data_IF_115934930629
#
_entry.id   IF_115934930629
#
_cell.length_a   1.000
_cell.length_b   1.000
_cell.length_c   1.000
_cell.angle_alpha   90.00
_cell.angle_beta   90.00
_cell.angle_gamma   90.00
#
_symmetry.space_group_name_H-M   'P 1'
#
loop_
_entity.id
_entity.type
_entity.pdbx_description
1 polymer ?
#
# COMPACT_ATOMS: atom_id res chain seq x y z
N UNK A 1 -8.00 6.42 36.12
CA UNK A 1 -6.99 6.13 35.25
C UNK A 1 -7.39 7.08 34.46
N UNK A 2 -6.56 8.25 34.04
CA UNK A 2 -6.94 9.12 33.29
C UNK A 2 -6.37 8.45 31.86
N UNK A 3 -7.45 8.91 30.40
CA UNK A 3 -7.32 8.36 29.21
C UNK A 3 -5.70 8.65 28.79
N UNK A 4 -4.83 7.87 28.51
CA UNK A 4 -3.67 8.17 27.97
C UNK A 4 -3.83 8.84 26.35
N UNK A 5 -3.00 9.62 26.95
CA UNK A 5 -2.67 10.79 25.27
C UNK A 5 -2.85 9.60 24.30
N UNK A 6 -3.44 10.41 22.99
CA UNK A 6 -3.07 9.49 21.55
C UNK A 6 -2.03 9.67 21.11
N UNK A 7 -1.16 8.58 21.22
CA UNK A 7 0.49 8.55 20.86
C UNK A 7 0.27 9.27 19.16
N UNK A 8 0.97 10.38 19.06
CA UNK A 8 1.48 11.02 17.44
C UNK A 8 1.71 10.00 17.12
N UNK A 9 1.74 9.82 15.54
CA UNK A 9 2.29 8.81 14.90
C UNK A 9 3.74 9.71 14.42
N UNK A 10 5.03 9.50 14.67
CA UNK A 10 6.36 9.59 14.54
C UNK A 10 6.01 9.76 12.25
N UNK A 11 6.90 11.40 12.18
CA UNK A 11 7.26 11.89 11.04
C UNK A 11 7.74 10.44 9.96
N UNK A 12 7.52 10.57 8.55
CA UNK A 12 7.64 9.84 7.27
C UNK A 12 9.71 9.67 7.86
N UNK A 13 10.85 9.59 7.98
CA UNK A 13 11.99 9.57 8.36
C UNK A 13 12.46 10.05 6.79
N UNK A 14 12.80 11.14 6.78
CA UNK A 14 13.85 12.28 5.12
C UNK A 14 14.76 11.43 4.89
N UNK A 15 15.35 10.41 5.75
CA UNK A 15 16.14 9.18 4.84
C UNK A 15 16.26 8.37 5.82
N UNK A 16 16.60 7.01 5.07
CA UNK A 16 16.35 5.54 5.67
C UNK A 16 17.68 5.56 6.94
N UNK A 17 17.80 6.61 7.44
CA UNK A 17 19.02 7.04 8.37
C UNK A 17 20.13 6.08 8.12
N UNK A 18 20.83 5.96 9.41
CA UNK A 18 22.00 4.90 8.63
C UNK A 18 22.34 3.58 7.75
N UNK A 19 22.96 3.74 7.11
CA UNK A 19 23.53 2.97 5.84
C UNK A 19 23.16 1.31 6.40
N UNK A 20 23.22 1.01 7.69
CA UNK A 20 23.00 0.12 8.01
C UNK A 20 22.01 -0.01 9.36
N UNK A 21 20.88 -0.69 9.15
CA UNK A 21 19.72 -1.15 10.41
C UNK A 21 19.99 -2.41 10.60
N UNK A 22 19.94 -2.93 12.34
CA UNK A 22 19.86 -4.41 12.83
C UNK A 22 19.10 -4.79 13.82
N UNK A 23 18.58 -6.09 14.62
CA UNK A 23 18.18 -6.27 15.26
C UNK A 23 18.99 -5.58 16.82
N UNK A 24 18.57 -5.67 18.19
CA UNK A 24 19.51 -5.36 18.95
C UNK A 24 20.47 -5.68 19.59
N UNK A 25 20.26 -7.12 18.80
CA UNK A 25 21.55 -8.28 19.14
C UNK A 25 22.45 -7.87 18.05
N UNK A 26 22.37 -7.55 16.63
CA UNK A 26 23.38 -7.11 15.49
C UNK A 26 23.21 -8.36 14.87
N UNK A 27 22.55 -9.80 14.61
CA UNK A 27 22.23 -11.02 14.53
C UNK A 27 22.21 -10.52 12.78
N UNK A 28 20.62 -10.03 12.66
CA UNK A 28 20.37 -9.44 11.84
C UNK A 28 20.51 -8.11 11.27
N UNK A 29 21.06 -7.60 9.53
CA UNK A 29 21.29 -6.46 9.49
C UNK A 29 20.80 -6.42 8.24
N UNK A 30 19.87 -4.78 7.64
CA UNK A 30 19.48 -4.64 6.35
C UNK A 30 20.58 -3.23 6.08
N UNK A 31 20.99 -3.42 4.69
CA UNK A 31 21.95 -2.42 4.26
C UNK A 31 21.20 -1.58 3.41
N UNK A 32 21.43 -0.22 3.11
CA UNK A 32 20.95 0.12 1.62
C UNK A 32 21.58 -0.52 0.38
N UNK A 33 22.38 -0.78 0.63
CA UNK A 33 23.20 -1.18 -0.76
C UNK A 33 22.73 -2.46 -1.31
N UNK A 34 22.47 -3.25 -0.50
CA UNK A 34 21.85 -4.57 -0.51
C UNK A 34 20.31 -4.16 0.09
N UNK A 35 19.53 -4.03 0.03
CA UNK A 35 18.28 -3.76 0.73
C UNK A 35 17.38 -4.99 0.12
N UNK A 36 17.39 -5.44 -0.73
CA UNK A 36 16.65 -6.33 -1.38
C UNK A 36 17.36 -7.86 -1.01
N UNK A 37 18.13 -8.29 -0.89
CA UNK A 37 18.70 -9.01 -0.52
C UNK A 37 18.66 -9.70 1.17
N UNK A 38 19.23 -8.45 1.50
CA UNK A 38 19.30 -8.27 2.97
C UNK A 38 17.97 -8.43 3.86
N UNK A 39 16.94 -7.78 3.24
CA UNK A 39 15.49 -7.48 3.49
C UNK A 39 14.78 -9.15 3.48
N UNK A 40 14.94 -9.81 2.32
CA UNK A 40 14.38 -10.70 2.12
C UNK A 40 15.41 -11.95 3.07
N UNK A 41 16.74 -11.97 3.53
CA UNK A 41 16.85 -12.53 4.43
C UNK A 41 16.77 -12.59 5.83
N UNK A 42 16.17 -11.28 5.97
CA UNK A 42 15.75 -11.10 7.37
C UNK A 42 14.45 -11.46 7.59
N UNK A 43 13.14 -11.57 6.35
CA UNK A 43 12.08 -11.53 6.14
C UNK A 43 11.94 -13.46 6.71
N UNK A 44 13.32 -14.09 5.93
CA UNK A 44 12.99 -15.60 6.20
C UNK A 44 13.58 -16.05 7.71
N UNK A 45 14.65 -15.58 7.78
CA UNK A 45 14.68 -15.33 9.31
C UNK A 45 14.02 -15.38 10.37
N UNK A 46 13.34 -13.86 10.37
CA UNK A 46 11.95 -14.25 11.49
C UNK A 46 11.08 -15.07 11.47
N UNK A 47 10.61 -15.52 10.23
CA UNK A 47 9.53 -16.24 9.91
C UNK A 47 10.09 -17.58 10.21
N UNK A 48 10.76 -18.45 10.03
CA UNK A 48 11.93 -19.41 10.48
C UNK A 48 11.68 -19.77 12.50
N UNK A 49 12.36 -18.32 12.98
CA UNK A 49 12.05 -18.36 14.48
C UNK A 49 10.37 -18.84 15.24
N UNK A 50 9.66 -18.12 14.52
CA UNK A 50 8.51 -17.84 15.11
C UNK A 50 7.65 -19.37 14.28
N UNK A 51 8.09 -19.73 13.60
CA UNK A 51 7.23 -21.29 12.50
C UNK A 51 6.37 -20.13 12.02
N UNK A 52 6.28 -19.14 11.37
CA UNK A 52 5.16 -18.20 10.30
C UNK A 52 5.60 -18.79 9.14
N UNK A 53 4.69 -18.96 7.74
CA UNK A 53 5.28 -19.52 6.70
C UNK A 53 5.91 -17.96 6.23
N UNK A 54 7.20 -18.40 5.06
CA UNK A 54 7.57 -17.04 4.88
C UNK A 54 6.98 -16.08 3.69
N UNK A 55 6.15 -16.75 3.05
CA UNK A 55 5.60 -16.42 2.05
C UNK A 55 4.16 -16.02 2.43
N UNK A 56 3.67 -16.47 3.04
CA UNK A 56 2.46 -15.43 3.97
C UNK A 56 2.86 -14.46 4.66
N UNK A 57 4.16 -14.54 5.31
CA UNK A 57 5.02 -13.08 6.14
C UNK A 57 5.03 -12.43 5.14
N UNK A 58 5.91 -12.63 3.66
CA UNK A 58 6.28 -11.64 2.93
C UNK A 58 5.22 -11.38 1.99
N UNK A 59 3.86 -11.74 1.99
CA UNK A 59 2.88 -11.30 1.14
C UNK A 59 2.70 -9.76 2.18
N UNK A 60 2.01 -10.20 3.63
CA UNK A 60 1.64 -9.26 4.84
C UNK A 60 2.41 -8.44 4.57
N UNK A 61 3.89 -8.25 4.74
CA UNK A 61 4.82 -7.01 4.83
C UNK A 61 4.68 -6.42 3.42
N UNK A 62 4.59 -7.02 2.30
CA UNK A 62 4.30 -6.33 0.76
C UNK A 62 3.09 -5.81 1.02
N UNK A 63 1.77 -5.98 1.49
CA UNK A 63 0.41 -5.39 1.87
C UNK A 63 0.53 -4.32 2.33
N UNK A 64 1.48 -4.32 3.50
CA UNK A 64 1.52 -3.26 5.06
C UNK A 64 2.47 -2.15 3.71
N UNK A 65 3.59 -2.32 3.35
CA UNK A 65 4.55 -1.43 3.35
C UNK A 65 4.71 -1.10 1.33
N UNK A 66 4.23 -1.85 0.75
CA UNK A 66 5.59 -2.65 -0.36
C UNK A 66 7.07 -2.85 -0.25
N UNK A 67 6.84 -2.97 0.99
CA UNK A 67 8.89 -2.82 1.73
C UNK A 67 9.15 -1.71 1.89
N UNK A 68 8.20 -0.89 2.17
CA UNK A 68 9.06 0.43 2.57
C UNK A 68 9.08 0.71 3.95
N UNK A 69 10.59 0.51 4.17
CA UNK A 69 10.84 0.57 6.00
C UNK A 69 10.69 2.24 6.52
N UNK A 70 10.14 3.22 5.73
CA UNK A 70 10.09 4.93 5.87
C UNK A 70 8.25 5.08 5.69
N UNK A 71 7.20 4.02 5.25
CA UNK A 71 6.25 4.06 4.90
C UNK A 71 5.58 4.63 6.63
N UNK A 72 4.20 5.56 5.87
CA UNK A 72 3.57 6.52 7.31
C UNK A 72 2.08 6.21 6.10
N UNK A 73 1.63 5.51 7.09
CA UNK A 73 -0.03 5.80 6.53
C UNK A 73 -0.75 6.79 7.24
N UNK A 74 -1.81 7.56 6.31
CA UNK A 74 -3.23 8.28 7.14
C UNK A 74 -3.30 8.47 8.34
N UNK A 75 -3.34 6.74 8.82
CA UNK A 75 -3.99 6.76 9.83
C UNK A 75 -2.53 6.89 10.68
N UNK A 76 -1.70 6.74 10.56
CA UNK A 76 -0.68 7.10 11.69
C UNK A 76 0.22 5.79 12.05
N UNK A 77 -0.15 4.85 11.05
CA UNK A 77 0.88 3.71 10.84
C UNK A 77 2.54 3.42 10.54
N UNK A 78 3.00 2.71 11.24
CA UNK A 78 4.64 3.12 11.15
C UNK A 78 5.76 1.77 10.06
N UNK A 79 6.40 2.44 9.30
CA UNK A 79 7.27 1.28 8.81
C UNK A 79 7.10 0.02 8.05
N UNK A 80 7.96 -0.42 7.59
CA UNK A 80 7.47 -1.60 6.61
C UNK A 80 6.78 -2.86 7.03
N UNK A 81 6.41 -3.11 8.58
CA UNK A 81 5.25 -3.52 8.96
C UNK A 81 3.90 -3.05 9.25
N UNK A 82 4.01 -1.31 9.25
CA UNK A 82 3.03 -0.55 9.80
C UNK A 82 1.92 -0.52 10.82
N UNK A 83 3.25 -0.54 11.76
CA UNK A 83 2.93 -0.72 13.14
C UNK A 83 2.33 0.42 13.70
N UNK A 84 0.76 0.82 14.02
CA UNK A 84 0.18 1.61 15.23
C UNK A 84 1.10 2.43 16.16
N UNK A 85 1.29 3.29 16.32
CA UNK A 85 2.12 3.66 17.81
C UNK A 85 2.19 2.82 18.82
N UNK A 86 0.66 2.83 19.55
CA UNK A 86 -0.03 1.97 20.62
C UNK A 86 0.46 0.89 20.52
N UNK A 87 0.33 0.13 19.41
CA UNK A 87 0.77 -1.40 19.29
C UNK A 87 2.09 -1.55 19.30
N UNK A 88 3.12 -1.04 18.53
CA UNK A 88 4.56 -0.77 18.79
C UNK A 88 5.09 -0.67 19.83
N UNK A 89 4.68 0.01 20.98
CA UNK A 89 5.04 0.27 22.36
C UNK A 89 4.39 -1.31 23.35
N UNK A 90 3.03 -1.48 22.75
CA UNK A 90 2.70 -2.81 23.60
C UNK A 90 3.82 -4.06 23.39
N UNK A 91 4.33 -3.86 21.82
CA UNK A 91 5.51 -4.72 21.10
C UNK A 91 6.71 -4.76 21.66
N UNK A 92 6.97 -3.50 22.16
CA UNK A 92 8.34 -2.97 22.78
C UNK A 92 9.16 -2.66 21.87
N UNK A 93 8.63 -2.33 20.50
CA UNK A 93 9.28 -1.73 19.25
C UNK A 93 9.49 -0.10 19.17
N UNK A 94 10.95 0.40 19.55
CA UNK A 94 11.60 1.68 19.94
C UNK A 94 11.46 1.79 18.30
N UNK A 95 11.68 1.84 17.63
CA UNK A 95 11.79 2.39 16.07
C UNK A 95 11.15 1.43 15.51
N UNK A 96 9.73 1.80 14.91
CA UNK A 96 9.35 0.93 13.80
C UNK A 96 9.54 0.84 12.31
N UNK A 97 10.67 2.40 12.40
CA UNK A 97 11.20 2.35 10.93
C UNK A 97 12.85 1.80 11.01
N UNK A 98 13.05 1.22 11.68
CA UNK A 98 14.13 0.24 11.99
C UNK A 98 13.35 -0.80 11.48
N UNK A 99 13.71 -1.81 10.20
CA UNK A 99 13.33 -2.80 9.09
C UNK A 99 13.56 -4.20 9.46
N UNK A 100 14.65 -4.40 10.19
CA UNK A 100 15.33 -5.62 11.06
C UNK A 100 14.24 -5.28 12.01
N UNK A 101 14.44 -4.37 13.30
CA UNK A 101 13.70 -4.84 14.38
C UNK A 101 12.05 -4.72 13.98
N UNK A 102 11.25 -4.46 13.39
CA UNK A 102 9.82 -4.17 12.72
C UNK A 102 9.65 -5.68 12.42
N UNK A 103 10.47 -5.92 11.56
CA UNK A 103 9.86 -7.18 11.28
C UNK A 103 10.50 -8.87 11.62
N UNK A 104 11.00 -8.86 12.69
CA UNK A 104 11.44 -9.49 13.95
C UNK A 104 10.31 -9.33 14.94
N UNK A 105 9.67 -7.94 15.24
CA UNK A 105 8.72 -7.55 16.51
C UNK A 105 7.01 -8.28 15.66
N UNK A 106 7.55 -8.02 14.17
CA UNK A 106 5.89 -8.51 13.11
C UNK A 106 5.72 -9.95 12.96
N UNK A 107 6.77 -10.44 13.02
CA UNK A 107 6.91 -12.54 13.14
C UNK A 107 6.51 -12.60 13.94
N UNK A 108 6.71 -12.62 15.43
CA UNK A 108 6.45 -12.41 16.84
C UNK A 108 4.71 -12.56 16.84
N UNK A 109 4.65 -10.91 16.49
CA UNK A 109 2.98 -10.79 16.50
C UNK A 109 1.93 -11.38 15.52
N UNK A 110 2.81 -11.34 14.59
CA UNK A 110 2.22 -12.69 13.41
C UNK A 110 1.47 -13.59 14.47
N UNK A 111 2.19 -14.41 14.73
CA UNK A 111 2.68 -15.87 15.05
C UNK A 111 1.33 -15.64 16.42
N UNK A 112 1.55 -14.82 16.96
CA UNK A 112 1.18 -14.82 18.47
C UNK A 112 -0.48 -14.64 17.89
N UNK A 113 -1.34 -14.11 16.51
CA UNK A 113 -2.47 -13.89 16.33
C UNK A 113 -3.02 -15.24 15.95
N UNK A 114 -1.68 -15.87 14.93
CA UNK A 114 -1.99 -17.10 14.56
C UNK A 114 -2.85 -18.18 15.38
N UNK A 115 -1.63 -17.97 16.70
CA UNK A 115 -2.17 -18.91 17.56
C UNK A 115 -3.62 -18.40 18.43
N UNK A 116 -4.23 -17.48 18.75
CA UNK A 116 -4.99 -17.20 19.09
C UNK A 116 -6.53 -17.23 18.43
N UNK A 117 -6.34 -16.92 17.06
CA UNK A 117 -7.44 -17.21 16.09
C UNK A 117 -7.10 -18.44 15.22
N UNK A 118 -6.30 -19.42 15.49
CA UNK A 118 -6.47 -20.47 15.11
C UNK A 118 -5.76 -20.61 13.69
N UNK A 119 -6.28 -19.64 12.59
CA UNK A 119 -5.40 -19.80 11.35
C UNK A 119 -5.04 -18.77 10.52
N UNK A 120 -4.40 -18.60 9.50
CA UNK A 120 -3.44 -17.42 9.09
C UNK A 120 -4.18 -16.56 8.57
N UNK A 121 -5.74 -16.85 7.95
CA UNK A 121 -6.34 -15.53 7.33
C UNK A 121 -7.08 -14.87 8.53
N UNK A 122 -8.20 -15.45 9.83
CA UNK A 122 -8.00 -14.94 10.59
C UNK A 122 -7.00 -14.14 11.35
N UNK A 123 -5.67 -14.34 11.62
CA UNK A 123 -4.64 -14.24 11.98
C UNK A 123 -4.40 -12.56 10.88
N UNK A 124 -4.25 -12.63 10.04
CA UNK A 124 -4.17 -11.25 8.53
C UNK A 124 -5.45 -10.37 8.91
N UNK A 125 -6.84 -11.31 9.59
CA UNK A 125 -7.53 -9.87 10.12
C UNK A 125 -7.81 -9.26 10.96
N UNK A 126 -7.00 -10.19 11.63
CA UNK A 126 -6.53 -9.38 13.55
C UNK A 126 -5.53 -8.82 13.43
N UNK A 127 -4.96 -8.91 12.49
CA UNK A 127 -3.48 -7.87 12.01
C UNK A 127 -4.07 -6.68 11.59
N UNK A 128 -4.68 -6.64 10.42
CA UNK A 128 -5.05 -5.23 10.14
C UNK A 128 -6.53 -4.60 10.38
N UNK A 129 -7.52 -5.25 11.51
CA UNK A 129 -8.35 -4.45 11.51
C UNK A 129 -8.14 -4.32 13.38
N UNK A 130 -7.32 -5.00 13.84
CA UNK A 130 -7.17 -5.45 15.37
C UNK A 130 -7.95 -6.52 15.98
N UNK A 131 -7.45 -7.19 16.61
CA UNK A 131 -7.62 -8.11 17.80
C UNK A 131 -9.62 -7.83 18.25
N UNK A 132 -9.67 -6.83 18.50
CA UNK A 132 -11.18 -6.51 19.18
C UNK A 132 -12.19 -6.57 17.91
N UNK A 133 -11.83 -6.22 16.57
CA UNK A 133 -12.81 -6.09 15.38
C UNK A 133 -12.75 -7.89 14.72
N UNK A 134 -11.15 -8.45 14.65
CA UNK A 134 -11.40 -10.23 14.83
C UNK A 134 -12.31 -10.77 15.26
N UNK A 135 -11.96 -10.54 16.77
CA UNK A 135 -12.70 -11.56 18.12
C UNK A 135 -14.03 -11.39 17.50
N UNK A 136 -15.00 -10.49 17.28
CA UNK A 136 -16.18 -9.99 16.95
C UNK A 136 -16.93 -10.15 15.56
N UNK A 137 -16.12 -10.85 14.79
CA UNK A 137 -16.45 -11.05 13.13
C UNK A 137 -16.08 -12.55 14.11
N UNK A 138 -15.48 -13.42 13.94
CA UNK A 138 -15.09 -14.90 14.78
C UNK A 138 -16.42 -14.96 15.42
N UNK A 139 -17.39 -14.26 16.27
CA UNK A 139 -18.67 -14.75 17.13
C UNK A 139 -18.80 -14.30 16.65
N UNK A 140 -19.21 -13.80 15.33
CA UNK A 140 -20.23 -13.86 14.12
C UNK A 140 -21.21 -12.51 14.89
N UNK A 141 -21.09 -11.82 15.81
CA UNK A 141 -21.44 -10.58 15.60
C UNK A 141 -21.26 -9.22 14.76
N UNK A 142 -20.61 -9.30 14.17
CA UNK A 142 -20.14 -8.39 12.99
C UNK A 142 -19.06 -8.58 11.75
N UNK A 143 -19.48 -8.19 10.39
CA UNK A 143 -18.82 -8.40 9.71
C UNK A 143 -17.13 -7.71 9.54
N UNK A 144 -16.34 -7.67 8.81
CA UNK A 144 -15.05 -7.46 8.71
C UNK A 144 -15.37 -6.44 7.67
N UNK A 145 -14.74 -5.27 7.74
CA UNK A 145 -14.78 -3.93 6.97
C UNK A 145 -14.40 -4.16 5.56
N UNK A 146 -14.82 -3.45 4.56
CA UNK A 146 -14.61 -4.00 2.54
C UNK A 146 -12.80 -4.16 2.58
N UNK A 147 -12.07 -3.43 3.51
CA UNK A 147 -10.85 -2.92 3.31
C UNK A 147 -10.12 -4.48 3.78
N UNK A 148 -10.35 -5.09 5.26
CA UNK A 148 -9.47 -6.08 6.03
C UNK A 148 -10.41 -6.91 5.38
N UNK A 149 -11.07 -7.69 4.45
CA UNK A 149 -12.06 -8.61 3.29
C UNK A 149 -10.89 -8.69 2.14
N UNK A 150 -10.18 -7.51 1.74
CA UNK A 150 -9.78 -7.18 0.61
C UNK A 150 -8.04 -7.17 0.76
N UNK A 151 -7.92 -6.92 2.38
CA UNK A 151 -6.58 -7.66 2.84
C UNK A 151 -6.54 -9.02 2.80
N UNK A 152 -6.96 -9.59 3.49
CA UNK A 152 -6.92 -10.96 3.77
C UNK A 152 -6.99 -11.53 2.51
N UNK A 153 -7.93 -11.35 1.25
CA UNK A 153 -7.84 -12.44 0.09
C UNK A 153 -6.30 -11.64 -0.76
N UNK A 154 -6.35 -10.39 -0.44
CA UNK A 154 -4.56 -10.44 -1.20
C UNK A 154 -3.49 -11.52 -0.66
N UNK A 155 -3.51 -11.44 0.55
CA UNK A 155 -2.77 -12.17 1.24
C UNK A 155 -2.94 -13.55 1.49
N UNK A 156 -3.93 -14.35 1.37
CA UNK A 156 -4.16 -15.69 1.06
C UNK A 156 -5.00 -16.40 0.27
N UNK A 157 -5.37 -15.42 -0.70
CA UNK A 157 -6.41 -15.90 -1.96
C UNK A 157 -7.88 -16.05 -1.37
N UNK A 158 -8.21 -16.53 -0.33
CA UNK A 158 -9.17 -16.59 0.74
C UNK A 158 -9.81 -15.60 1.19
N UNK A 159 -11.11 -15.65 1.40
CA UNK A 159 -11.78 -14.62 1.99
C UNK A 159 -12.06 -14.92 3.64
N UNK A 160 -12.07 -14.13 4.20
CA UNK A 160 -12.25 -14.32 5.73
C UNK A 160 -13.28 -14.97 6.52
N UNK A 161 -14.64 -14.60 5.52
CA UNK A 161 -15.77 -15.25 5.89
C UNK A 161 -15.47 -17.24 6.15
N UNK A 162 -14.72 -17.31 4.63
CA UNK A 162 -14.27 -18.69 4.14
C UNK A 162 -12.81 -19.31 5.58
N UNK A 163 -11.99 -18.32 5.79
CA UNK A 163 -11.17 -18.73 7.03
C UNK A 163 -11.90 -18.63 8.09
N UNK A 164 -13.23 -17.97 8.50
CA UNK A 164 -13.87 -18.52 10.17
C UNK A 164 -14.65 -19.49 9.76
N UNK A 165 -15.79 -19.85 8.70
CA UNK A 165 -16.87 -21.32 7.91
C UNK A 165 -16.46 -22.75 7.95
N UNK A 166 -15.22 -22.12 6.87
CA UNK A 166 -15.00 -23.47 6.37
C UNK A 166 -13.45 -23.50 5.47
N UNK A 167 -12.05 -23.34 6.73
CA UNK A 167 -10.90 -22.78 6.53
C UNK A 167 -10.24 -24.25 5.57
N UNK A 168 -9.73 -23.44 4.44
CA UNK A 168 -9.34 -24.60 2.91
C UNK A 168 -7.75 -25.29 3.57
N UNK A 169 -8.32 -26.40 3.76
CA UNK A 169 -7.26 -27.85 4.32
C UNK A 169 -5.84 -28.11 3.62
N UNK A 170 -5.80 -27.06 2.27
CA UNK A 170 -4.49 -26.74 1.44
C UNK A 170 -4.25 -25.67 1.09
N UNK A 171 -3.38 -24.83 1.79
CA UNK A 171 -3.40 -23.34 1.24
C UNK A 171 -1.84 -23.10 0.13
N UNK A 172 -1.99 -22.41 -0.91
CA UNK A 172 -0.66 -22.25 -1.09
C UNK A 172 -0.23 -21.01 -1.40
N UNK A 173 0.46 -20.51 -0.10
CA UNK A 173 0.65 -18.97 -0.48
C UNK A 173 2.23 -19.11 -0.91
N UNK A 174 2.78 -19.57 -1.92
CA UNK A 174 4.02 -19.03 -2.23
C UNK A 174 3.71 -18.48 -3.37
N UNK A 175 4.94 -17.14 -3.06
CA UNK A 175 5.20 -15.97 -3.83
C UNK A 175 5.42 -15.86 -5.32
N UNK A 176 5.84 -17.00 -6.07
CA UNK A 176 5.96 -17.61 -7.02
C UNK A 176 5.69 -19.46 -7.38
N UNK A 177 5.64 -19.92 -8.66
CA UNK A 177 6.02 -20.52 -8.81
C UNK A 177 6.97 -22.03 -8.86
N UNK A 178 7.15 -22.61 -7.55
CA UNK A 178 8.55 -23.73 -7.88
C UNK A 178 9.70 -23.20 -7.04
N UNK A 179 10.29 -21.88 -6.91
CA UNK A 179 11.06 -20.85 -6.83
C UNK A 179 11.72 -21.68 -5.20
N UNK A 180 12.51 -21.36 -4.49
CA UNK A 180 12.74 -21.23 -3.13
C UNK A 180 12.33 -19.99 -2.73
N UNK A 181 11.86 -19.98 -1.03
CA UNK A 181 11.44 -18.29 -0.66
C UNK A 181 12.35 -17.15 -0.82
N UNK A 182 13.36 -17.07 -0.95
CA UNK A 182 14.21 -16.51 -0.92
C UNK A 182 14.46 -15.57 -2.29
N UNK A 183 14.37 -16.44 -3.62
CA UNK A 183 14.36 -16.02 -4.77
C UNK A 183 12.65 -15.43 -5.22
N UNK A 184 12.00 -15.77 -4.71
CA UNK A 184 10.81 -15.58 -5.07
C UNK A 184 10.43 -14.28 -4.58
N UNK A 185 10.92 -13.74 -2.88
CA UNK A 185 10.84 -12.18 -2.40
C UNK A 185 11.59 -11.37 -3.31
N UNK A 186 12.98 -11.78 -4.11
CA UNK A 186 13.45 -10.82 -4.19
C UNK A 186 13.47 -10.85 -5.46
N UNK A 187 12.62 -11.32 -6.35
CA UNK A 187 11.95 -10.48 -7.65
C UNK A 187 10.70 -10.36 -7.34
N UNK A 188 9.67 -10.40 -6.26
CA UNK A 188 9.33 -9.67 -5.75
C UNK A 188 9.32 -8.49 -5.23
N UNK A 189 10.45 -7.94 -4.23
CA UNK A 189 10.68 -6.66 -4.31
C UNK A 189 11.66 -6.32 -5.19
N UNK A 190 12.22 -6.84 -6.49
CA UNK A 190 12.45 -5.83 -7.18
C UNK A 190 11.58 -5.32 -8.46
N UNK A 191 10.58 -6.13 -8.54
CA UNK A 191 9.39 -5.88 -9.44
C UNK A 191 8.59 -4.70 -8.92
N UNK A 192 9.21 -4.39 -7.19
CA UNK A 192 8.35 -2.57 -6.75
C UNK A 192 8.36 -1.69 -7.84
N UNK A 193 7.24 -1.79 -8.80
CA UNK A 193 6.58 -0.35 -8.94
C UNK A 193 6.57 1.17 -7.53
N UNK A 194 7.23 1.87 -7.28
CA UNK A 194 7.47 2.84 -6.04
C UNK A 194 6.42 3.69 -6.25
N UNK A 195 5.08 3.76 -6.04
CA UNK A 195 4.14 4.80 -6.84
C UNK A 195 3.82 6.08 -6.28
N UNK A 196 5.00 5.89 -5.19
CA UNK A 196 4.91 7.56 -3.87
C UNK A 196 6.14 8.30 -5.05
N UNK A 197 6.86 7.74 -6.16
CA UNK A 197 7.48 8.92 -6.93
C UNK A 197 6.74 9.43 -8.43
N UNK A 198 4.79 9.28 -7.94
CA UNK A 198 4.39 10.14 -8.54
C UNK A 198 4.10 11.75 -7.84
N UNK A 199 4.12 12.28 -8.39
CA UNK A 199 3.82 13.72 -7.61
C UNK A 199 2.66 13.64 -7.23
N UNK A 200 2.58 14.21 -5.73
CA UNK A 200 1.09 14.41 -4.81
C UNK A 200 0.15 14.24 -6.36
N UNK A 201 -0.80 13.82 -6.14
CA UNK A 201 -2.17 14.35 -7.03
C UNK A 201 -2.51 15.61 -6.16
N UNK A 202 -2.12 16.80 -7.42
CA UNK A 202 -2.87 18.09 -6.85
C UNK A 202 -4.07 17.71 -6.27
N UNK A 203 -4.72 18.99 -5.70
CA UNK A 203 -6.20 19.02 -5.41
C UNK A 203 -7.12 19.00 -6.49
N UNK A 204 -6.43 19.22 -7.30
CA UNK A 204 -7.27 20.03 -8.68
C UNK A 204 -6.85 18.88 -9.97
N UNK A 205 -7.37 18.83 -10.33
CA UNK A 205 -7.17 17.73 -12.11
C UNK A 205 -8.16 19.01 -12.93
N UNK A 206 -7.42 19.09 -14.23
CA UNK A 206 -8.33 19.34 -15.46
C UNK A 206 -8.62 17.85 -16.05
N UNK A 207 -9.54 17.41 -16.79
CA UNK A 207 -9.85 16.71 -17.54
C UNK A 207 -10.03 16.89 -19.09
N UNK A 208 -8.66 17.05 -20.00
CA UNK A 208 -8.79 17.33 -21.49
C UNK A 208 -9.00 16.45 -22.42
N UNK A 209 -8.81 14.89 -22.33
CA UNK A 209 -9.21 14.14 -22.52
C UNK A 209 -9.92 12.47 -22.20
N UNK A 210 -11.18 11.80 -22.07
CA UNK A 210 -11.48 10.97 -21.95
C UNK A 210 -11.77 9.83 -22.67
N UNK A 211 -11.49 8.40 -22.40
CA UNK A 211 -11.82 7.27 -23.39
C UNK A 211 -11.96 5.73 -22.49
N UNK A 212 -12.03 4.98 -23.38
CA UNK A 212 -12.26 3.54 -22.70
C UNK A 212 -10.39 3.07 -22.94
N UNK A 213 -9.67 3.21 -23.31
CA UNK A 213 -8.16 2.82 -23.71
C UNK A 213 -7.60 3.82 -24.02
N UNK A 214 -6.54 3.64 -22.90
CA UNK A 214 -5.24 4.72 -21.98
C UNK A 214 -4.45 4.98 -24.26
N UNK A 215 -4.05 4.04 -24.78
CA UNK A 215 -3.72 4.31 -26.20
C UNK A 215 -4.64 5.67 -27.35
N UNK A 216 -5.39 5.24 -27.14
CA UNK A 216 -6.88 6.12 -27.87
C UNK A 216 -6.97 7.48 -26.98
N UNK A 217 -6.64 7.86 -26.08
CA UNK A 217 -6.50 8.63 -24.78
C UNK A 217 -5.14 9.51 -25.36
N UNK A 218 -3.88 8.63 -25.75
CA UNK A 218 -2.66 9.24 -25.91
C UNK A 218 -2.66 10.01 -26.87
N UNK A 219 -2.78 9.05 -27.91
CA UNK A 219 -3.65 9.84 -29.34
C UNK A 219 -3.84 10.84 -29.26
N UNK A 220 -5.69 11.11 -29.15
CA UNK A 220 -6.17 12.34 -28.97
C UNK A 220 -5.35 13.39 -27.76
N UNK A 221 -4.96 13.09 -27.07
CA UNK A 221 -3.66 14.17 -26.74
C UNK A 221 -2.99 14.63 -27.09
N UNK A 222 -2.35 13.64 -28.02
CA UNK A 222 -1.32 14.46 -28.71
C UNK A 222 -2.09 15.38 -29.82
N UNK A 223 -2.90 15.13 -30.40
CA UNK A 223 -3.69 16.05 -31.42
C UNK A 223 -3.76 17.14 -30.92
N UNK A 224 -4.35 17.48 -29.57
CA UNK A 224 -4.75 18.25 -28.79
C UNK A 224 -3.65 18.78 -28.33
N UNK A 225 -2.19 18.57 -28.61
CA UNK A 225 -0.91 19.27 -28.23
C UNK A 225 -0.11 20.00 -29.64
N UNK A 226 -0.57 19.60 -30.64
CA UNK A 226 -0.66 20.53 -31.94
C UNK A 226 -1.81 20.98 -32.07
N UNK A 227 -2.89 20.98 -31.70
CA UNK A 227 -3.68 22.10 -31.95
C UNK A 227 -3.87 23.31 -31.66
N UNK A 228 -3.49 23.01 -29.88
CA UNK A 228 -3.25 24.30 -28.98
C UNK A 228 -2.06 24.26 -28.08
N UNK A 229 -1.29 24.53 -29.15
CA UNK A 229 0.42 24.33 -28.81
C UNK A 229 0.82 25.82 -27.56
N UNK A 230 -0.01 26.98 -27.50
CA UNK A 230 0.18 27.67 -26.31
C UNK A 230 -0.31 27.33 -24.58
N UNK A 231 -1.28 26.68 -24.89
CA UNK A 231 -2.29 26.17 -23.72
C UNK A 231 -1.22 24.58 -23.36
N UNK A 232 -1.03 23.90 -24.08
CA UNK A 232 -0.64 22.54 -24.30
C UNK A 232 0.56 21.68 -24.79
N UNK A 233 1.64 22.43 -24.93
CA UNK A 233 2.76 22.52 -25.32
C UNK A 233 3.55 21.25 -24.34
N UNK A 234 3.78 22.33 -22.94
CA UNK A 234 4.74 21.55 -21.63
C UNK A 234 3.56 20.95 -20.97
N UNK A 235 2.29 20.93 -21.19
CA UNK A 235 1.34 20.51 -19.92
C UNK A 235 1.84 18.65 -19.95
N UNK A 236 2.05 17.98 -18.99
CA UNK A 236 1.82 16.63 -18.82
C UNK A 236 1.08 16.07 -17.99
N UNK A 237 0.00 15.18 -18.90
CA UNK A 237 -1.12 14.64 -18.57
C UNK A 237 -0.65 13.26 -17.66
N UNK A 238 -1.48 13.11 -16.45
CA UNK A 238 -1.36 12.08 -15.72
C UNK A 238 -2.66 11.13 -16.78
N UNK A 239 -2.56 10.12 -16.65
CA UNK A 239 -3.82 9.02 -17.36
C UNK A 239 -3.91 8.16 -15.90
N UNK A 240 -5.58 8.48 -15.73
CA UNK A 240 -5.82 7.92 -14.25
C UNK A 240 -7.32 7.30 -14.85
N UNK A 241 -7.54 6.41 -14.43
CA UNK A 241 -9.20 5.79 -14.28
C UNK A 241 -9.89 6.89 -13.38
N UNK A 242 -11.22 7.65 -13.83
CA UNK A 242 -12.16 8.06 -13.16
C UNK A 242 -13.56 7.76 -13.78
N UNK A 243 -14.66 7.70 -12.73
CA UNK A 243 -15.89 8.27 -13.04
C UNK A 243 -16.34 9.56 -13.16
N UNK A 244 -16.71 10.11 -14.69
CA UNK A 244 -16.56 10.89 -14.82
C UNK A 244 -18.35 11.63 -14.82
N UNK A 245 -18.49 13.25 -13.94
CA UNK A 245 -20.12 13.23 -13.82
C UNK A 245 -20.53 13.49 -15.21
N UNK A 246 -21.79 13.02 -15.79
CA UNK A 246 -22.20 12.87 -16.89
C UNK A 246 -22.12 12.08 -17.88
N UNK A 247 -21.09 11.28 -17.32
CA UNK A 247 -20.69 10.05 -18.25
C UNK A 247 -20.85 8.29 -18.10
N UNK A 248 -21.69 8.35 -17.11
CA UNK A 248 -22.51 7.23 -16.37
C UNK A 248 -21.43 6.84 -15.27
N UNK A 249 -22.30 5.68 -14.79
CA UNK A 249 -21.15 5.01 -13.62
C UNK A 249 -19.87 4.26 -13.43
N UNK A 250 -19.80 4.06 -15.17
CA UNK A 250 -18.49 3.23 -15.53
C UNK A 250 -16.96 4.15 -15.28
N UNK A 251 -16.30 3.25 -15.26
CA UNK A 251 -14.65 4.73 -14.89
C UNK A 251 -14.39 4.49 -16.26
N UNK A 252 -13.52 5.08 -17.00
CA UNK A 252 -12.92 5.50 -18.27
C UNK A 252 -11.54 6.32 -18.03
N UNK A 253 -11.28 6.08 -18.87
CA UNK A 253 -9.48 6.39 -18.65
C UNK A 253 -9.54 7.72 -18.87
N UNK A 254 -8.76 8.75 -18.21
CA UNK A 254 -8.84 10.26 -18.47
C UNK A 254 -7.26 10.75 -18.63
N UNK A 255 -7.43 11.98 -19.41
CA UNK A 255 -5.90 12.36 -19.55
C UNK A 255 -6.26 13.86 -18.74
N UNK A 256 -5.36 13.90 -17.38
CA UNK A 256 -5.85 15.02 -16.29
C UNK A 256 -4.43 15.91 -15.90
N UNK A 257 -4.55 17.35 -16.51
CA UNK A 257 -3.76 18.42 -16.50
C UNK A 257 -3.49 18.02 -14.49
N UNK A 258 -2.67 18.27 -14.01
CA UNK A 258 -2.50 18.59 -12.36
C UNK A 258 -2.12 19.77 -11.96
N UNK A 259 -3.06 20.56 -10.96
CA UNK A 259 -3.32 21.90 -10.91
C UNK A 259 -3.17 21.85 -9.08
N UNK A 260 -2.35 22.87 -8.31
CA UNK A 260 -2.04 22.87 -6.72
C UNK A 260 -3.56 23.81 -6.37
N UNK A 261 -4.10 24.19 -7.32
CA UNK A 261 -5.22 25.92 -7.28
C UNK A 261 -5.97 25.54 -8.05
N UNK A 262 -7.39 25.75 -7.47
CA UNK A 262 -8.82 25.56 -8.27
C UNK A 262 -8.77 26.61 -9.34
N UNK A 263 -8.26 28.31 -9.44
CA UNK A 263 -8.25 29.12 -9.70
C UNK A 263 -7.62 29.16 -11.34
N UNK A 264 -6.06 28.32 -11.16
CA UNK A 264 -5.22 27.90 -12.15
C UNK A 264 -5.96 26.78 -13.05
N UNK A 265 -6.49 25.91 -12.38
CA UNK A 265 -7.58 24.98 -13.52
C UNK A 265 -8.52 25.29 -14.34
N UNK A 266 -9.25 26.36 -13.37
CA UNK A 266 -10.11 26.92 -14.15
C UNK A 266 -9.69 27.61 -15.15
N UNK A 267 -9.40 28.36 -15.43
CA UNK A 267 -8.03 29.56 -16.02
C UNK A 267 -7.73 28.84 -17.33
N UNK A 268 -7.37 27.57 -17.04
CA UNK A 268 -6.74 26.84 -18.01
C UNK A 268 -7.84 26.32 -18.78
N UNK A 269 -9.41 25.65 -18.43
CA UNK A 269 -10.01 24.99 -18.74
C UNK A 269 -11.15 26.24 -19.71
N UNK A 270 -11.32 26.78 -18.97
CA UNK A 270 -12.36 28.39 -20.04
C UNK A 270 -11.29 28.61 -21.25
N UNK A 271 -9.77 28.48 -20.70
CA UNK A 271 -9.16 29.19 -22.80
C UNK A 271 -9.31 27.71 -23.82
N UNK A 272 -9.58 26.47 -22.76
CA UNK A 272 -9.53 25.26 -23.79
C UNK A 272 -11.09 25.53 -23.94
N UNK A 273 -12.26 25.73 -23.40
CA UNK A 273 -13.55 25.65 -24.10
C UNK A 273 -13.58 26.85 -24.71
N UNK A 274 -12.99 27.87 -24.71
CA UNK A 274 -13.12 29.27 -25.43
C UNK A 274 -12.55 28.64 -27.33
N UNK A 275 -11.28 27.78 -27.06
CA UNK A 275 -10.61 27.39 -28.18
C UNK A 275 -11.51 26.08 -28.85
N UNK A 276 -13.01 26.10 -28.62
CA UNK A 276 -13.96 25.00 -28.76
C UNK A 276 -13.46 23.29 -28.44
N UNK A 277 -12.99 23.04 -27.54
CA UNK A 277 -12.20 21.74 -27.17
C UNK A 277 -12.79 21.36 -25.42
N UNK A 278 -13.13 20.16 -25.24
CA UNK A 278 -13.32 19.86 -24.27
C UNK A 278 -12.47 19.64 -23.27
N UNK A 279 -13.18 20.06 -21.91
CA UNK A 279 -12.47 20.20 -20.58
C UNK A 279 -13.52 20.30 -20.05
N UNK A 280 -13.13 19.64 -18.50
CA UNK A 280 -13.14 19.38 -17.10
C UNK A 280 -12.42 19.32 -16.11
N UNK A 281 -12.92 20.33 -15.60
CA UNK A 281 -12.27 20.43 -13.67
C UNK A 281 -12.77 19.27 -12.74
N UNK A 282 -12.32 19.26 -12.00
CA UNK A 282 -12.44 17.69 -11.15
C UNK A 282 -11.67 18.16 -9.81
N UNK A 283 -11.95 18.01 -8.76
CA UNK A 283 -11.61 17.65 -7.92
C UNK A 283 -10.74 16.19 -7.17
N UNK A 284 -9.62 16.15 -6.71
CA UNK A 284 -8.82 14.35 -6.88
C UNK A 284 -9.08 14.14 -5.69
#
# INVERSE_FOLDING_TARGET
MGPLAPVRPRPRPADLGPRVRCTADGAHCISTARYVPDLCGVIEAAAAQTGVDPHFFARLLWKESLFDPNAVSPAGAEGIAQFMPGTADLRGLDDPFNPAMAIFASADYLAQLIRDYGNPGLAAAAYNAGEARAAQFVAEERRLPAETRDYVFAITGVRGETWRDDPPAKLNLRLGPEAAFRDACIARAEARVIREFRPARPDWGVIIAAGRRRPTVEAYVAKLKVRHPEQLAQVAPVYVEAVMPGFGDRPRMTAQVPFDDRLAAIALCNRLQEAGTFCQVNRN
#
